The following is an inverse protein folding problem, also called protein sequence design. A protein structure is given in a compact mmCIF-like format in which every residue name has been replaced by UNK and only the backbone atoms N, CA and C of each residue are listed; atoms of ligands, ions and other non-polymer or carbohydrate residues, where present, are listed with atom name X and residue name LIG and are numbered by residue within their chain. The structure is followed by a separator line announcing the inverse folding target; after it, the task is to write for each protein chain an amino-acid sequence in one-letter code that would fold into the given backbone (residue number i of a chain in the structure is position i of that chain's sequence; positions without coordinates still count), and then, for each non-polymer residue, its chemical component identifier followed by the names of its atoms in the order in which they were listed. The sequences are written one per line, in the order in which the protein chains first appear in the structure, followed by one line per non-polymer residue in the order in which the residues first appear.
data_IF_829349856112
#
_entry.id   IF_829349856112
#
_cell.length_a   1.000
_cell.length_b   1.000
_cell.length_c   1.000
_cell.angle_alpha   90.00
_cell.angle_beta   90.00
_cell.angle_gamma   90.00
#
_symmetry.space_group_name_H-M   'P 1'
#
loop_
_entity.id
_entity.type
_entity.pdbx_description
1 polymer ?
#
# COMPACT_ATOMS: atom_id res chain seq x y z
N UNK A 1 -70.90 -32.98 26.05
CA UNK A 1 -69.78 -33.86 25.05
C UNK A 1 -69.61 -33.45 24.49
N UNK A 2 -68.10 -33.30 23.93
CA UNK A 2 -67.22 -34.38 24.83
C UNK A 2 -66.23 -33.53 25.42
N UNK A 3 -65.08 -34.12 26.47
CA UNK A 3 -64.13 -35.05 26.84
C UNK A 3 -62.67 -34.56 26.18
N UNK A 4 -61.89 -34.74 27.06
CA UNK A 4 -60.13 -34.99 27.10
C UNK A 4 -59.15 -34.32 26.88
N UNK A 5 -58.42 -33.91 27.49
CA UNK A 5 -57.16 -33.46 28.03
C UNK A 5 -56.55 -34.75 26.91
N UNK A 6 -55.23 -33.33 26.65
CA UNK A 6 -54.30 -34.43 26.45
C UNK A 6 -52.65 -33.36 26.49
N UNK A 7 -51.88 -33.86 27.26
CA UNK A 7 -50.56 -32.92 27.55
C UNK A 7 -49.72 -33.17 26.53
N UNK A 8 -49.00 -32.49 25.66
CA UNK A 8 -48.06 -32.48 24.93
C UNK A 8 -46.80 -31.11 25.38
N UNK A 9 -46.19 -31.27 26.47
CA UNK A 9 -44.65 -30.82 26.90
C UNK A 9 -44.35 -31.38 25.59
N UNK A 10 -43.41 -30.35 24.73
CA UNK A 10 -42.38 -30.80 23.78
C UNK A 10 -41.34 -29.20 23.96
N UNK A 11 -40.61 -29.20 24.80
CA UNK A 11 -38.73 -29.23 24.53
C UNK A 11 -38.49 -28.01 23.71
N UNK A 12 -37.72 -27.47 24.67
CA UNK A 12 -36.76 -26.53 24.08
C UNK A 12 -35.64 -26.93 22.84
N UNK A 13 -35.99 -26.40 21.75
CA UNK A 13 -35.12 -26.41 20.93
C UNK A 13 -34.27 -25.15 20.80
N UNK A 14 -32.99 -24.44 21.36
CA UNK A 14 -32.67 -23.25 21.15
C UNK A 14 -31.49 -23.82 19.72
N UNK A 15 -31.39 -22.60 19.00
CA UNK A 15 -31.23 -23.03 17.35
C UNK A 15 -29.52 -21.93 17.69
N UNK A 16 -28.79 -22.67 18.28
CA UNK A 16 -27.04 -21.77 17.93
C UNK A 16 -26.68 -21.41 16.78
N UNK A 17 -26.65 -19.96 17.04
CA UNK A 17 -26.17 -19.34 15.87
C UNK A 17 -24.68 -19.80 15.24
N UNK A 18 -24.32 -19.64 13.82
CA UNK A 18 -23.24 -19.83 13.31
C UNK A 18 -22.99 -18.90 12.52
N UNK A 19 -22.63 -17.19 12.60
CA UNK A 19 -22.15 -16.59 11.97
C UNK A 19 -20.85 -17.06 11.02
N UNK A 20 -20.23 -17.59 10.16
CA UNK A 20 -19.31 -17.94 9.78
C UNK A 20 -18.47 -16.77 9.23
N UNK A 21 -17.60 -15.63 9.93
CA UNK A 21 -16.79 -14.83 10.40
C UNK A 21 -15.63 -15.39 8.45
N UNK A 22 -15.97 -14.67 7.92
CA UNK A 22 -14.94 -14.80 6.89
C UNK A 22 -14.18 -14.21 7.46
N UNK A 23 -13.14 -14.57 8.03
CA UNK A 23 -11.52 -13.83 8.74
C UNK A 23 -10.98 -13.51 7.20
N UNK A 24 -10.65 -12.24 6.88
CA UNK A 24 -9.54 -12.10 6.00
C UNK A 24 -8.38 -11.96 6.16
N UNK A 25 -7.57 -13.30 5.73
CA UNK A 25 -6.36 -13.47 5.56
C UNK A 25 -5.18 -12.11 5.56
N UNK A 26 -4.92 -11.63 6.24
CA UNK A 26 -4.24 -10.54 6.09
C UNK A 26 -2.67 -11.26 6.19
N UNK A 27 -2.58 -11.24 4.63
CA UNK A 27 -1.15 -11.70 4.28
C UNK A 27 -0.41 -10.33 4.41
N UNK A 28 0.15 -10.63 5.69
CA UNK A 28 1.69 -9.25 5.59
C UNK A 28 2.04 -9.05 4.53
N UNK A 29 1.88 -8.10 3.47
CA UNK A 29 1.72 -8.15 2.21
C UNK A 29 3.35 -6.63 2.32
N UNK A 30 4.34 -7.94 1.80
CA UNK A 30 5.75 -6.95 2.61
C UNK A 30 5.35 -5.60 1.50
N UNK A 31 5.60 -4.89 2.66
CA UNK A 31 5.25 -3.34 2.15
C UNK A 31 6.43 -2.46 1.67
N UNK A 32 5.90 -1.59 0.37
CA UNK A 32 6.65 -1.01 -0.20
C UNK A 32 7.63 -0.07 0.59
N UNK A 33 9.19 -0.27 -0.45
CA UNK A 33 9.88 0.61 -0.22
C UNK A 33 10.57 1.78 -0.73
N UNK A 34 11.32 2.78 -0.09
CA UNK A 34 11.81 3.93 -1.26
C UNK A 34 13.51 3.91 -1.02
N UNK A 35 14.16 4.16 -1.82
CA UNK A 35 15.31 4.46 -1.40
C UNK A 35 15.89 6.08 -2.45
N UNK A 36 16.41 6.44 -2.02
CA UNK A 36 17.57 7.34 -3.18
C UNK A 36 18.51 6.71 -3.26
N UNK A 37 18.77 6.82 -5.14
CA UNK A 37 20.07 6.17 -6.10
C UNK A 37 20.53 7.07 -6.86
N UNK A 38 21.07 6.70 -6.94
CA UNK A 38 22.11 7.38 -8.76
C UNK A 38 21.38 6.51 -9.70
N UNK A 39 20.92 8.11 -10.95
CA UNK A 39 20.70 7.57 -12.06
C UNK A 39 21.49 8.35 -13.29
N UNK A 40 21.00 7.91 -14.42
CA UNK A 40 22.16 8.64 -15.95
C UNK A 40 21.49 10.32 -15.48
N UNK A 41 20.45 10.74 -15.04
CA UNK A 41 20.21 12.38 -15.22
C UNK A 41 19.71 12.89 -13.79
N UNK A 42 20.54 12.37 -13.18
CA UNK A 42 21.14 12.59 -11.51
C UNK A 42 20.57 11.94 -10.45
N UNK A 43 19.16 12.39 -9.60
CA UNK A 43 19.01 11.03 -8.25
C UNK A 43 17.17 10.64 -8.78
N UNK A 44 17.41 9.44 -8.55
CA UNK A 44 16.28 8.93 -8.97
C UNK A 44 15.66 8.49 -6.97
N UNK A 45 14.23 8.05 -7.15
CA UNK A 45 13.59 7.42 -6.05
C UNK A 45 13.22 5.98 -6.49
N UNK A 46 14.11 4.84 -6.03
CA UNK A 46 13.96 3.82 -6.40
C UNK A 46 12.95 3.37 -5.25
N UNK A 47 11.22 2.64 -5.85
CA UNK A 47 10.63 1.97 -5.72
C UNK A 47 10.57 0.83 -5.27
N UNK A 48 10.48 0.11 -4.69
CA UNK A 48 10.60 -1.65 -4.45
C UNK A 48 9.22 -2.18 -4.07
N UNK A 49 8.57 -3.39 -4.25
CA UNK A 49 7.66 -4.07 -3.80
C UNK A 49 7.21 -5.33 -4.48
N UNK A 50 6.45 -5.70 -3.89
CA UNK A 50 5.70 -6.80 -4.87
C UNK A 50 4.60 -7.58 -4.94
N UNK A 51 4.00 -8.02 -5.67
CA UNK A 51 2.47 -7.99 -6.49
C UNK A 51 2.39 -10.10 -6.51
N UNK A 52 1.02 -9.82 -6.20
CA UNK A 52 0.51 -10.70 -6.10
C UNK A 52 0.07 -11.64 -7.93
N UNK A 53 -0.04 -11.08 -8.87
CA UNK A 53 -0.07 -11.14 -10.40
C UNK A 53 0.66 -10.19 -10.98
N UNK A 54 1.57 -10.98 -12.01
CA UNK A 54 2.37 -10.04 -13.03
C UNK A 54 1.61 -8.92 -13.58
N UNK A 55 0.57 -9.72 -14.25
CA UNK A 55 -0.05 -8.39 -15.10
C UNK A 55 -0.64 -7.39 -14.23
N UNK A 56 -0.49 -7.15 -12.39
CA UNK A 56 -1.12 -6.82 -11.79
C UNK A 56 -0.39 -4.85 -12.06
N UNK A 57 -1.21 -3.97 -12.81
CA UNK A 57 -0.92 -2.38 -12.38
C UNK A 57 -0.46 -1.96 -11.26
N UNK A 58 0.42 -1.09 -11.51
CA UNK A 58 1.29 -0.42 -9.93
C UNK A 58 1.48 1.04 -10.70
N UNK A 59 0.92 1.96 -9.90
CA UNK A 59 0.96 3.55 -9.31
C UNK A 59 1.44 4.06 -8.44
N UNK A 60 1.92 5.28 -8.30
CA UNK A 60 2.44 5.46 -7.45
C UNK A 60 1.69 7.32 -7.82
N UNK A 61 0.97 7.94 -6.15
CA UNK A 61 0.03 8.64 -6.49
C UNK A 61 -0.87 8.67 -7.38
N UNK A 62 -1.59 7.53 -7.44
CA UNK A 62 -2.63 7.38 -8.90
C UNK A 62 -1.96 7.15 -10.42
N UNK A 63 -0.37 7.78 -10.45
CA UNK A 63 -0.33 7.50 -12.17
C UNK A 63 0.38 6.18 -11.94
N UNK A 64 0.20 5.68 -13.40
CA UNK A 64 0.92 4.14 -13.69
C UNK A 64 2.15 4.32 -14.28
N UNK A 65 3.05 3.19 -13.52
CA UNK A 65 4.47 3.46 -13.73
C UNK A 65 4.61 1.63 -14.46
N UNK A 66 5.72 1.51 -15.17
CA UNK A 66 6.03 0.91 -15.92
C UNK A 66 7.16 0.38 -14.79
N UNK A 67 7.51 -1.14 -14.57
CA UNK A 67 7.94 -1.46 -13.24
C UNK A 67 8.96 -2.60 -14.55
N UNK A 68 10.23 -3.06 -13.56
CA UNK A 68 11.42 -3.75 -13.69
C UNK A 68 11.18 -5.45 -12.60
N UNK A 69 10.62 -6.39 -13.72
CA UNK A 69 10.71 -7.47 -12.76
C UNK A 69 9.83 -7.81 -12.40
N UNK A 70 9.04 -9.07 -12.16
CA UNK A 70 7.42 -9.83 -11.92
C UNK A 70 6.51 -9.66 -11.22
N UNK A 71 7.38 -10.25 -9.74
CA UNK A 71 6.26 -10.75 -8.26
C UNK A 71 7.04 -9.72 -7.34
N UNK A 72 8.35 -9.60 -7.72
CA UNK A 72 9.33 -8.61 -7.32
C UNK A 72 9.06 -7.48 -8.16
N UNK A 73 9.25 -6.31 -7.87
CA UNK A 73 9.36 -5.53 -8.85
C UNK A 73 9.74 -3.95 -7.88
N UNK A 74 10.72 -3.47 -9.36
CA UNK A 74 11.04 -1.88 -9.11
C UNK A 74 10.71 -1.19 -10.00
N UNK A 75 10.93 -0.01 -9.81
CA UNK A 75 10.62 1.08 -10.31
C UNK A 75 11.74 2.11 -10.37
N UNK A 76 12.47 3.20 -10.86
CA UNK A 76 13.19 4.36 -10.55
C UNK A 76 12.49 5.30 -11.49
N UNK A 77 12.52 6.44 -10.69
CA UNK A 77 11.51 7.42 -10.83
C UNK A 77 12.26 9.02 -10.87
N UNK A 78 12.49 9.53 -11.84
CA UNK A 78 13.32 10.88 -11.49
C UNK A 78 13.08 11.93 -10.44
N UNK A 79 13.85 12.24 -9.60
CA UNK A 79 13.60 12.95 -8.47
C UNK A 79 12.19 14.16 -8.79
N UNK A 80 12.32 14.92 -9.97
CA UNK A 80 11.80 16.02 -10.41
C UNK A 80 10.29 15.50 -10.62
N UNK A 81 10.29 14.07 -11.18
CA UNK A 81 9.35 13.47 -11.46
C UNK A 81 8.57 13.42 -10.45
N UNK A 82 9.04 12.67 -9.34
CA UNK A 82 8.83 12.46 -7.59
C UNK A 82 7.81 13.96 -7.33
N UNK A 83 8.34 15.18 -7.73
CA UNK A 83 7.95 16.12 -7.20
C UNK A 83 7.24 17.25 -7.96
N UNK A 84 6.77 16.84 -9.37
CA UNK A 84 6.12 16.83 -9.84
C UNK A 84 4.49 16.10 -9.44
N UNK A 85 4.55 14.92 -9.51
CA UNK A 85 3.35 14.04 -9.01
C UNK A 85 3.38 14.06 -7.11
N UNK A 86 3.66 14.65 -6.70
CA UNK A 86 3.39 14.60 -4.93
C UNK A 86 3.51 16.12 -4.56
N UNK A 87 2.35 16.08 -3.32
CA UNK A 87 2.16 17.57 -2.89
C UNK A 87 3.24 18.16 -2.49
N UNK A 88 3.28 19.77 -2.64
CA UNK A 88 4.57 20.36 -1.56
C UNK A 88 4.96 19.30 -0.13
N UNK A 89 5.95 19.50 -0.23
CA UNK A 89 6.32 18.88 1.06
C UNK A 89 6.15 17.39 1.50
N UNK A 90 5.67 16.32 0.52
CA UNK A 90 4.97 15.31 0.75
C UNK A 90 6.00 14.60 1.51
N UNK A 91 5.64 13.93 2.46
CA UNK A 91 6.70 12.84 3.23
C UNK A 91 6.29 11.66 2.94
N UNK A 92 5.49 11.21 2.49
CA UNK A 92 4.78 10.06 2.24
C UNK A 92 4.42 10.04 0.50
N UNK A 93 4.41 9.14 -0.42
CA UNK A 93 3.59 8.85 -1.64
C UNK A 93 2.88 7.44 -1.66
N UNK A 94 1.83 7.65 -2.40
CA UNK A 94 1.03 6.19 -2.11
C UNK A 94 1.26 5.29 -3.09
N UNK A 95 1.87 4.00 -3.01
CA UNK A 95 1.78 2.99 -4.03
C UNK A 95 0.29 2.33 -4.35
N UNK A 96 -0.29 1.86 -5.46
CA UNK A 96 -1.37 1.70 -5.44
C UNK A 96 -0.89 -0.09 -6.46
N UNK A 97 -1.18 -1.28 -6.07
CA UNK A 97 -1.14 -2.49 -7.14
C UNK A 97 -2.84 -3.22 -7.71
N UNK A 98 -2.75 -3.25 -8.69
CA UNK A 98 -4.24 -3.15 -8.98
C UNK A 98 -4.55 -4.70 -10.04
N UNK A 99 -5.02 -5.68 -9.17
CA UNK A 99 -5.03 -6.54 -10.22
C UNK A 99 -6.72 -7.18 -10.26
N UNK A 100 -6.59 -7.07 -11.84
CA UNK A 100 -7.73 -7.15 -12.59
C UNK A 100 -8.47 -8.80 -12.62
N UNK A 101 -7.50 -9.87 -12.38
CA UNK A 101 -8.08 -11.09 -12.32
C UNK A 101 -9.12 -11.16 -10.99
N UNK A 102 -8.31 -10.59 -10.11
CA UNK A 102 -8.82 -11.07 -8.86
C UNK A 102 -9.67 -9.65 -7.87
N UNK A 103 -10.09 -8.56 -9.21
CA UNK A 103 -10.52 -7.39 -8.94
C UNK A 103 -9.88 -6.85 -7.59
N UNK A 104 -8.83 -6.87 -7.10
CA UNK A 104 -8.25 -6.33 -5.75
C UNK A 104 -7.52 -5.04 -5.84
N UNK A 105 -7.51 -4.27 -5.43
CA UNK A 105 -6.95 -2.86 -5.44
C UNK A 105 -6.27 -3.31 -4.06
N UNK A 106 -4.47 -3.14 -3.67
CA UNK A 106 -3.81 -2.92 -2.49
C UNK A 106 -3.64 -1.61 -2.41
N UNK A 107 -3.80 -0.79 -1.91
CA UNK A 107 -2.74 1.05 -1.33
C UNK A 107 -1.59 0.94 -0.27
N UNK A 108 -0.71 1.35 -0.49
CA UNK A 108 -0.29 1.66 0.21
C UNK A 108 0.49 2.75 0.86
N UNK A 109 0.61 3.56 2.11
CA UNK A 109 1.27 4.92 2.14
C UNK A 109 2.81 4.52 2.58
N UNK A 110 3.94 4.94 1.39
CA UNK A 110 5.26 4.69 2.03
C UNK A 110 6.12 6.08 2.02
N UNK A 111 6.79 5.62 3.12
CA UNK A 111 7.75 7.11 3.29
C UNK A 111 8.59 7.64 2.39
N UNK A 112 8.54 8.59 2.29
CA UNK A 112 10.05 9.18 1.37
C UNK A 112 11.05 9.04 2.18
N UNK A 113 12.33 9.31 1.68
CA UNK A 113 14.04 9.29 2.24
C UNK A 113 13.62 10.84 2.69
N UNK A 114 14.28 11.36 3.74
CA UNK A 114 14.37 12.45 4.24
C UNK A 114 14.87 13.49 3.37
N UNK A 115 14.41 14.29 3.61
CA UNK A 115 14.91 15.97 2.71
C UNK A 115 14.39 15.64 1.30
N UNK A 116 14.13 14.84 0.71
CA UNK A 116 13.81 14.23 -0.62
C UNK A 116 13.06 15.24 -1.42
N UNK A 117 11.83 16.08 -0.99
CA UNK A 117 10.66 17.30 -1.16
C UNK A 117 10.85 17.95 -0.36
N UNK A 118 12.38 18.08 0.09
CA UNK A 118 12.59 20.02 1.02
C UNK A 118 12.56 20.68 0.17
N UNK A 119 12.69 21.93 0.49
CA UNK A 119 13.29 23.50 -0.42
C UNK A 119 14.90 23.10 -0.14
N UNK A 120 15.10 23.73 -1.54
CA UNK A 120 16.52 24.02 -1.84
C UNK A 120 16.42 25.26 -1.72
N UNK A 121 16.29 25.31 0.08
CA UNK A 121 17.03 27.03 0.42
C UNK A 121 18.40 26.93 -0.07
N UNK A 122 19.03 28.14 -1.05
CA UNK A 122 20.10 28.12 -1.09
C UNK A 122 21.16 28.86 0.06
N UNK A 123 21.71 27.98 0.42
CA UNK A 123 23.04 28.25 1.87
C UNK A 123 24.04 29.04 0.77
N UNK A 124 23.77 30.43 1.56
CA UNK A 124 24.50 31.58 1.35
C UNK A 124 25.95 31.02 2.10
N UNK A 125 26.02 30.76 2.72
CA UNK A 125 27.18 30.27 3.60
C UNK A 125 27.22 29.29 4.57
N UNK A 126 28.27 28.03 5.11
CA UNK A 126 27.99 27.40 5.96
C UNK A 126 29.22 27.12 6.62
N UNK A 127 29.82 27.80 7.73
CA UNK A 127 31.06 27.39 8.03
C UNK A 127 31.27 26.53 9.31
N UNK A 128 31.81 25.15 9.22
CA UNK A 128 32.36 24.12 9.91
C UNK A 128 33.72 24.05 10.18
N UNK A 129 33.64 24.78 11.90
CA UNK A 129 34.78 24.79 12.83
C UNK A 129 34.77 24.01 13.50
N UNK A 130 35.86 22.73 13.18
CA UNK A 130 36.64 21.92 14.16
C UNK A 130 37.69 22.97 14.65
N UNK A 131 37.61 22.51 16.60
CA UNK A 131 38.60 22.40 17.41
C UNK A 131 40.28 22.08 16.97
#
# INVERSE_FOLDING_TARGET
MPSYSRKRTFDLAAVAGLVAGFSSSAYAATEPRTRLVACEAGSCLLVTGRRANTASAVSINGRAVSTDGARKWRVRVPVDTVREWSAPFARTITISVADAETRTDTTAEVDLPIGLLGQVENLASLVVSAK
#
